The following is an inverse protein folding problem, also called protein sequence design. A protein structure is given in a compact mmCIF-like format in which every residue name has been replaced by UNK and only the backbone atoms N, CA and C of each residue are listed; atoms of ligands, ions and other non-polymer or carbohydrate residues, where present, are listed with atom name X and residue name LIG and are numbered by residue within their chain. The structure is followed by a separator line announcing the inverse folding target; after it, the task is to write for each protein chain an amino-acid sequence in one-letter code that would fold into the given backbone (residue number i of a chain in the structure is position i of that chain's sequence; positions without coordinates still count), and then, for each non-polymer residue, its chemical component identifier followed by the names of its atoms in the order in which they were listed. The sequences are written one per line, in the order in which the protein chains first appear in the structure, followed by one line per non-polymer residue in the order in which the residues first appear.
data_IF_215031503443
#
_entry.id   IF_215031503443
#
_cell.length_a   1.000
_cell.length_b   1.000
_cell.length_c   1.000
_cell.angle_alpha   90.00
_cell.angle_beta   90.00
_cell.angle_gamma   90.00
#
_symmetry.space_group_name_H-M   'P 1'
#
loop_
_entity.id
_entity.type
_entity.pdbx_description
1 polymer ?
#
# COMPACT_ATOMS: atom_id res chain seq x y z
N UNK A 1 7.14 36.78 -16.53
CA UNK A 1 6.96 36.45 -15.01
C UNK A 1 6.31 34.69 -15.26
N UNK A 2 6.69 33.35 -14.79
CA UNK A 2 5.85 32.36 -14.78
C UNK A 2 5.04 32.31 -13.89
N UNK A 3 3.59 31.72 -14.49
CA UNK A 3 2.66 31.55 -13.91
C UNK A 3 2.85 30.21 -12.80
N UNK A 4 3.89 30.22 -12.24
CA UNK A 4 3.53 28.83 -11.38
C UNK A 4 2.37 29.22 -10.19
N UNK A 5 1.50 29.16 -10.04
CA UNK A 5 0.34 29.25 -9.62
C UNK A 5 -0.70 27.96 -9.34
N UNK A 6 -0.44 27.30 -8.37
CA UNK A 6 -1.64 26.50 -7.44
C UNK A 6 -1.97 25.04 -8.16
N UNK A 7 -1.33 24.28 -7.70
CA UNK A 7 -1.93 22.87 -8.03
C UNK A 7 -1.34 21.46 -6.99
N UNK A 8 -0.75 22.07 -6.06
CA UNK A 8 -0.30 21.67 -4.55
C UNK A 8 -0.87 21.51 -3.83
N UNK A 9 -2.44 22.12 -2.98
CA UNK A 9 -2.91 22.04 -2.21
C UNK A 9 -4.56 21.03 -2.31
N UNK A 10 -4.12 19.92 -2.93
CA UNK A 10 -5.16 18.53 -2.98
C UNK A 10 -4.64 17.43 -2.37
N UNK A 11 -3.11 17.59 -1.99
CA UNK A 11 -3.00 16.82 -0.96
C UNK A 11 -3.64 16.96 0.33
N UNK A 12 -4.34 15.89 1.16
CA UNK A 12 -4.80 16.51 2.52
C UNK A 12 -3.83 16.06 3.29
N UNK A 13 -2.82 17.00 4.02
CA UNK A 13 -1.92 16.91 4.93
C UNK A 13 -2.46 15.99 6.39
N UNK A 14 -2.81 15.22 6.02
CA UNK A 14 -3.83 14.19 7.35
C UNK A 14 -3.91 12.91 6.79
N UNK A 15 -3.10 12.27 5.56
CA UNK A 15 -2.81 11.25 5.15
C UNK A 15 -1.65 10.65 6.54
N UNK A 16 -2.17 10.41 7.85
CA UNK A 16 -1.77 9.15 8.60
C UNK A 16 -0.47 8.40 8.34
N UNK A 17 0.63 8.94 8.43
CA UNK A 17 2.39 8.12 8.69
C UNK A 17 2.03 7.18 7.56
N UNK A 18 2.08 7.56 6.10
CA UNK A 18 1.53 6.11 5.64
C UNK A 18 2.57 5.07 5.08
N UNK A 19 2.11 4.00 5.89
CA UNK A 19 2.71 3.10 5.92
C UNK A 19 2.94 2.70 4.41
N UNK A 20 3.88 2.76 3.66
CA UNK A 20 4.49 2.78 2.33
C UNK A 20 5.52 1.25 2.59
N UNK A 21 4.83 0.39 1.52
CA UNK A 21 5.11 -1.03 1.03
C UNK A 21 6.28 -0.48 -0.27
N UNK A 22 7.27 -1.19 -0.77
CA UNK A 22 7.93 -1.77 -1.80
C UNK A 22 7.68 -2.44 -2.79
N UNK A 23 7.20 -2.62 -4.03
CA UNK A 23 7.03 -3.74 -4.84
C UNK A 23 8.60 -4.60 -4.50
N UNK A 24 8.50 -6.14 -4.48
CA UNK A 24 9.18 -6.94 -3.91
C UNK A 24 9.36 -7.10 -2.27
N UNK A 25 8.80 -6.03 -1.42
CA UNK A 25 8.30 -6.46 -0.40
C UNK A 25 8.20 -7.22 0.55
N UNK A 26 8.63 -8.07 1.71
CA UNK A 26 7.83 -9.44 2.26
C UNK A 26 7.22 -8.46 3.20
N UNK A 27 5.97 -8.65 3.64
CA UNK A 27 4.74 -8.26 4.34
C UNK A 27 3.88 -9.71 4.84
N UNK A 28 3.28 -8.87 5.85
CA UNK A 28 2.00 -9.99 6.63
C UNK A 28 0.84 -8.92 6.24
N UNK A 29 0.04 -9.61 5.62
CA UNK A 29 -1.43 -8.94 5.12
C UNK A 29 -2.49 -9.92 6.17
N UNK A 30 -3.21 -9.18 6.49
CA UNK A 30 -4.60 -9.15 6.87
C UNK A 30 -6.12 -9.77 6.29
N UNK A 31 -6.32 -11.52 6.10
CA UNK A 31 -7.06 -11.91 5.40
C UNK A 31 -8.02 -13.22 6.06
N UNK A 32 -9.22 -13.05 6.41
CA UNK A 32 -9.64 -14.05 6.53
C UNK A 32 -9.96 -14.36 8.17
N UNK A 33 -9.64 -13.21 9.03
CA UNK A 33 -9.22 -13.11 10.50
C UNK A 33 -7.84 -13.67 10.90
N UNK A 34 -6.79 -14.11 9.88
CA UNK A 34 -5.59 -14.66 10.25
C UNK A 34 -4.64 -13.49 9.59
N UNK A 35 -3.39 -13.39 9.95
CA UNK A 35 -2.18 -12.83 9.26
C UNK A 35 -1.40 -13.81 7.97
N UNK A 36 -1.10 -13.21 7.26
CA UNK A 36 -0.57 -14.33 5.82
C UNK A 36 0.77 -13.37 5.54
N UNK A 37 1.62 -14.37 5.74
CA UNK A 37 2.97 -13.68 4.27
C UNK A 37 2.45 -13.57 3.19
N UNK A 38 2.66 -12.28 2.74
CA UNK A 38 2.76 -12.20 1.19
C UNK A 38 4.05 -11.01 0.51
N UNK A 39 3.82 -11.38 -0.70
CA UNK A 39 4.82 -10.32 -1.24
C UNK A 39 4.37 -9.10 -2.08
N UNK A 40 5.10 -7.84 -2.08
CA UNK A 40 4.10 -7.28 -2.53
C UNK A 40 4.43 -7.19 -4.17
N UNK A 41 2.94 -7.11 -5.24
CA UNK A 41 3.53 -7.36 -6.73
C UNK A 41 3.33 -6.23 -7.15
N UNK A 42 2.62 -5.10 -6.71
CA UNK A 42 2.16 -3.86 -7.57
C UNK A 42 1.64 -2.68 -6.13
N UNK A 43 1.75 -1.25 -6.40
CA UNK A 43 1.60 -0.39 -5.67
C UNK A 43 0.34 0.44 -5.76
N UNK A 44 -0.02 1.33 -5.04
CA UNK A 44 -1.22 1.93 -5.32
C UNK A 44 -0.82 2.79 -6.55
N UNK A 45 -2.13 3.53 -6.82
CA UNK A 45 -1.52 4.74 -8.55
C UNK A 45 -3.18 5.57 -8.42
N UNK A 46 -2.73 6.63 -8.96
CA UNK A 46 -3.81 7.58 -8.62
C UNK A 46 -5.48 7.15 -8.64
N UNK A 47 -5.09 5.78 -9.46
CA UNK A 47 -6.72 5.08 -9.95
C UNK A 47 -6.77 4.31 -9.04
N UNK A 48 -6.00 3.72 -7.86
CA UNK A 48 -5.78 2.28 -7.26
C UNK A 48 -5.73 2.64 -5.61
N UNK A 49 -6.94 2.55 -4.67
CA UNK A 49 -5.87 2.47 -3.38
C UNK A 49 -5.74 1.83 -2.51
N UNK A 50 -5.48 0.21 -3.46
CA UNK A 50 -5.14 -1.08 -2.56
C UNK A 50 -3.94 -1.61 -3.55
N UNK A 51 -2.85 -2.05 -2.41
CA UNK A 51 -1.53 -2.79 -3.07
C UNK A 51 -2.11 -3.98 -3.92
N UNK A 52 -1.44 -4.48 -4.98
CA UNK A 52 -1.65 -5.68 -4.97
C UNK A 52 -0.28 -6.85 -4.46
N UNK A 53 -0.88 -7.58 -3.90
CA UNK A 53 0.21 -8.84 -3.01
C UNK A 53 0.20 -10.10 -3.28
N UNK A 54 1.14 -10.95 -3.19
CA UNK A 54 1.08 -12.53 -4.10
C UNK A 54 1.04 -13.05 -2.46
N UNK A 55 -0.38 -13.44 -1.58
CA UNK A 55 -0.26 -14.22 -0.80
C UNK A 55 -0.47 -15.51 -0.63
N UNK A 56 0.49 -16.15 0.74
CA UNK A 56 0.83 -17.50 1.09
C UNK A 56 -0.45 -18.15 0.70
N UNK A 57 -0.71 -19.22 -0.03
CA UNK A 57 -2.64 -19.99 -0.25
C UNK A 57 -3.26 -19.52 -0.67
N UNK A 58 -3.28 -18.26 -0.84
CA UNK A 58 -4.36 -17.25 -1.80
C UNK A 58 -3.93 -16.75 -2.58
N UNK A 59 -2.95 -16.54 -3.23
CA UNK A 59 -2.39 -16.35 -4.77
C UNK A 59 -2.21 -14.75 -4.43
N UNK A 60 -2.99 -13.90 -5.36
CA UNK A 60 -2.93 -12.43 -6.14
C UNK A 60 -4.18 -12.09 -5.23
N UNK A 61 -4.35 -10.63 -4.51
CA UNK A 61 -5.10 -10.63 -3.75
C UNK A 61 -4.82 -8.73 -3.70
N UNK A 62 -5.94 -7.38 -3.98
CA UNK A 62 -5.97 -6.37 -3.53
C UNK A 62 -5.63 -6.22 -1.83
N UNK A 63 -4.98 -5.38 -1.34
CA UNK A 63 -4.99 -5.32 0.55
C UNK A 63 -4.82 -3.85 0.25
N UNK A 64 -5.81 -3.24 1.10
CA UNK A 64 -5.35 -1.95 1.43
C UNK A 64 -3.98 -1.87 2.64
N UNK A 65 -3.72 -0.77 2.40
CA UNK A 65 -2.58 -0.32 3.52
C UNK A 65 -2.72 -0.73 5.25
N UNK A 66 -3.96 -0.34 5.82
CA UNK A 66 -4.19 -0.52 7.35
C UNK A 66 -4.20 -2.28 7.46
N UNK A 67 -4.48 -2.72 6.13
CA UNK A 67 -4.29 -4.43 6.76
C UNK A 67 -2.77 -5.08 6.40
N UNK A 68 -2.12 -3.99 6.12
CA UNK A 68 -0.60 -4.66 5.76
C UNK A 68 0.40 -4.40 6.78
N UNK A 69 1.30 -4.82 7.69
CA UNK A 69 2.09 -4.44 8.11
C UNK A 69 3.44 -5.49 8.07
N UNK A 70 4.60 -5.20 8.24
CA UNK A 70 6.33 -5.38 8.01
C UNK A 70 6.28 -6.94 8.83
N UNK A 71 7.32 -7.62 8.72
CA UNK A 71 7.68 -8.87 9.15
C UNK A 71 8.95 -7.80 9.95
N UNK A 72 8.69 -7.83 10.99
CA UNK A 72 9.94 -7.57 11.91
C UNK A 72 11.07 -8.84 12.17
N UNK A 73 12.14 -8.41 11.89
CA UNK A 73 13.20 -9.09 11.60
C UNK A 73 13.84 -9.45 13.34
#
# INVERSE_FOLDING_TARGET
KPLFGKNFDRFPKELFKAKVFAVGEEVEVYNGGVWVKAKVIDIPSENRYSYLVEAENYGSINVAAIKMRRIEA
#
